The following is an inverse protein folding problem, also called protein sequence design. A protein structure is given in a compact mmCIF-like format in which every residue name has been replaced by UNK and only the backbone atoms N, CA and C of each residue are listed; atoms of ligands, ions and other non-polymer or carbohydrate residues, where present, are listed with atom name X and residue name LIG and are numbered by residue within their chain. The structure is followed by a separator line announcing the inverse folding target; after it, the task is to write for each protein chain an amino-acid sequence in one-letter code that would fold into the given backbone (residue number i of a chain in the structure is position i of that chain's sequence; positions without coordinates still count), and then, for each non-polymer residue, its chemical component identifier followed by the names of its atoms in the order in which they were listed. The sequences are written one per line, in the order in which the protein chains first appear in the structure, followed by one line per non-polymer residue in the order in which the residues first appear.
data_IF_545775131839
#
_entry.id   IF_545775131839
#
_cell.length_a   1.000
_cell.length_b   1.000
_cell.length_c   1.000
_cell.angle_alpha   90.00
_cell.angle_beta   90.00
_cell.angle_gamma   90.00
#
_symmetry.space_group_name_H-M   'P 1'
#
loop_
_entity.id
_entity.type
_entity.pdbx_description
1 polymer ?
#
# COMPACT_ATOMS: atom_id res chain seq x y z
N UNK A 1 2.98 -30.12 35.73
CA UNK A 1 2.11 -29.85 34.66
C UNK A 1 2.18 -28.11 34.41
N UNK A 2 2.83 -27.99 33.27
CA UNK A 2 3.42 -27.00 33.01
C UNK A 2 1.34 -26.62 32.17
N UNK A 3 0.73 -25.21 31.83
CA UNK A 3 -0.52 -24.84 31.45
C UNK A 3 -0.13 -24.64 30.03
N UNK A 4 -0.27 -25.29 29.23
CA UNK A 4 -0.94 -25.05 27.74
C UNK A 4 -1.02 -23.61 27.82
N UNK A 5 0.00 -22.52 27.10
CA UNK A 5 -0.62 -21.34 26.80
C UNK A 5 -1.52 -21.49 25.66
N UNK A 6 -2.73 -20.92 26.18
CA UNK A 6 -3.51 -20.77 25.18
C UNK A 6 -3.54 -19.39 24.32
N UNK A 7 -3.38 -19.15 23.49
CA UNK A 7 -3.20 -18.51 22.66
C UNK A 7 -4.16 -17.50 22.54
N UNK A 8 -3.95 -16.22 22.93
CA UNK A 8 -5.03 -14.99 22.97
C UNK A 8 -5.88 -14.39 21.44
N UNK A 9 -7.16 -15.15 21.71
CA UNK A 9 -7.72 -14.47 20.49
C UNK A 9 -8.42 -13.26 20.38
N UNK A 10 -8.41 -12.19 19.12
CA UNK A 10 -8.94 -10.77 19.12
C UNK A 10 -9.93 -10.78 18.32
N UNK A 11 -11.26 -10.53 18.84
CA UNK A 11 -12.36 -10.62 17.57
C UNK A 11 -12.74 -9.37 16.79
N UNK A 12 -12.56 -9.27 15.57
CA UNK A 12 -12.72 -8.10 15.29
C UNK A 12 -14.21 -8.25 14.29
N UNK A 13 -14.86 -7.16 13.62
CA UNK A 13 -16.45 -7.51 12.67
C UNK A 13 -16.24 -6.74 11.68
N UNK A 14 -15.80 -7.49 10.28
CA UNK A 14 -16.02 -7.02 8.89
C UNK A 14 -17.05 -6.22 8.62
N UNK A 15 -17.17 -5.64 7.52
CA UNK A 15 -17.80 -4.62 7.04
C UNK A 15 -19.12 -5.17 6.61
N UNK A 16 -19.26 -6.70 6.70
CA UNK A 16 -20.55 -7.54 6.27
C UNK A 16 -21.74 -7.98 7.01
N UNK A 17 -22.57 -7.38 7.26
CA UNK A 17 -23.68 -7.90 8.45
C UNK A 17 -23.91 -9.00 8.53
N UNK A 18 -23.13 -8.96 10.00
CA UNK A 18 -23.63 -10.42 10.67
C UNK A 18 -22.86 -11.95 10.86
N UNK A 19 -21.61 -11.34 10.34
CA UNK A 19 -20.12 -12.30 10.28
C UNK A 19 -18.78 -11.72 11.31
N UNK A 20 -18.46 -12.41 12.63
CA UNK A 20 -17.71 -12.12 13.13
C UNK A 20 -16.19 -12.84 13.16
N UNK A 21 -15.15 -12.17 12.84
CA UNK A 21 -13.82 -12.61 12.52
C UNK A 21 -12.73 -12.89 13.68
N UNK A 22 -12.05 -13.42 13.99
CA UNK A 22 -11.08 -13.58 15.62
C UNK A 22 -9.93 -14.20 14.33
N UNK A 23 -9.03 -13.01 15.47
CA UNK A 23 -7.30 -12.55 14.83
C UNK A 23 -6.84 -13.65 15.80
N UNK A 24 -5.99 -14.23 15.55
CA UNK A 24 -4.86 -15.11 16.59
C UNK A 24 -3.67 -14.26 16.42
N UNK A 25 -2.89 -14.11 17.51
CA UNK A 25 -2.45 -13.36 17.98
C UNK A 25 -1.05 -14.31 17.93
N UNK A 26 0.06 -14.42 16.50
CA UNK A 26 1.04 -14.63 16.77
C UNK A 26 1.13 -16.18 16.03
N UNK A 27 0.03 -16.81 15.25
CA UNK A 27 -0.02 -17.65 14.14
C UNK A 27 0.40 -17.20 12.49
N UNK A 28 1.60 -17.97 12.46
CA UNK A 28 1.70 -18.05 10.89
C UNK A 28 1.31 -19.35 10.52
N UNK A 29 0.47 -19.91 11.04
CA UNK A 29 -0.02 -21.39 11.20
C UNK A 29 -1.44 -21.85 10.92
N UNK A 30 -1.76 -22.19 10.22
CA UNK A 30 -3.25 -22.68 10.24
C UNK A 30 -3.49 -23.13 11.17
N UNK A 31 -4.64 -22.95 12.29
CA UNK A 31 -5.72 -23.30 12.53
C UNK A 31 -6.50 -24.04 11.68
N UNK A 32 -6.98 -24.94 11.50
CA UNK A 32 -7.43 -25.53 10.40
C UNK A 32 -9.12 -26.02 11.21
N UNK A 33 -9.59 -24.79 11.46
CA UNK A 33 -10.90 -25.00 11.92
C UNK A 33 -12.03 -24.07 10.54
N UNK A 34 -12.59 -25.25 10.25
CA UNK A 34 -13.72 -25.06 9.09
C UNK A 34 -14.99 -24.15 9.36
N UNK A 35 -14.56 -22.54 9.54
CA UNK A 35 -15.25 -21.85 9.85
C UNK A 35 -15.91 -21.15 8.67
N UNK A 36 -16.64 -21.96 7.44
CA UNK A 36 -17.79 -21.47 7.03
C UNK A 36 -18.00 -20.03 7.10
N UNK A 37 -18.11 -18.77 7.18
CA UNK A 37 -18.09 -17.49 7.16
C UNK A 37 -17.19 -16.53 7.31
N UNK A 38 -15.99 -16.75 7.47
CA UNK A 38 -14.94 -16.16 7.74
C UNK A 38 -14.30 -15.05 6.51
N UNK A 39 -14.57 -13.55 6.61
CA UNK A 39 -13.82 -12.95 5.30
C UNK A 39 -12.40 -13.09 5.44
N UNK A 40 -11.54 -12.48 4.17
CA UNK A 40 -10.31 -13.62 3.99
C UNK A 40 -9.34 -11.59 3.36
N UNK A 41 -9.58 -10.88 3.86
CA UNK A 41 -9.08 -9.70 3.54
C UNK A 41 -8.10 -8.52 4.37
N UNK A 42 -8.56 -8.98 5.56
CA UNK A 42 -8.16 -7.75 6.46
C UNK A 42 -6.82 -7.98 6.54
N UNK A 43 -5.94 -6.72 6.28
CA UNK A 43 -4.46 -6.32 6.10
C UNK A 43 -4.61 -6.10 7.97
N UNK A 44 -3.34 -6.14 8.40
CA UNK A 44 -3.17 -6.17 9.65
C UNK A 44 -3.17 -4.42 10.40
N UNK A 45 -3.88 -3.43 9.43
CA UNK A 45 -4.19 -1.99 9.56
C UNK A 45 -5.98 -1.94 9.61
N UNK A 46 -6.30 -3.13 8.86
CA UNK A 46 -7.67 -2.75 8.87
C UNK A 46 -7.85 -3.69 10.02
N UNK A 47 -7.52 -4.85 10.82
CA UNK A 47 -7.78 -5.41 11.40
C UNK A 47 -8.27 -4.36 12.89
N UNK A 48 -6.71 -3.80 12.99
CA UNK A 48 -6.40 -3.15 14.36
C UNK A 48 -7.46 -1.78 14.41
N UNK A 49 -7.60 -0.61 13.19
CA UNK A 49 -7.85 0.39 13.12
C UNK A 49 -9.72 0.84 12.76
N UNK A 50 -9.75 -0.81 11.98
CA UNK A 50 -11.38 -0.56 11.18
C UNK A 50 -11.87 -1.15 12.28
N UNK A 51 -12.19 -2.91 12.83
CA UNK A 51 -12.52 -4.09 13.12
C UNK A 51 -12.22 -4.15 14.65
N UNK A 52 -11.64 -3.29 15.81
CA UNK A 52 -11.48 -3.59 16.99
C UNK A 52 -12.32 -4.72 17.68
N UNK A 53 -11.26 -5.03 18.58
CA UNK A 53 -11.87 -6.06 19.33
C UNK A 53 -13.64 -5.64 19.93
N UNK A 54 -14.38 -6.59 20.49
CA UNK A 54 -15.36 -6.05 20.69
C UNK A 54 -15.07 -5.58 22.65
N UNK A 55 -15.46 -3.90 22.51
CA UNK A 55 -14.77 -3.39 23.39
C UNK A 55 -15.35 -3.65 24.67
N UNK A 56 -16.40 -4.37 24.74
CA UNK A 56 -17.32 -4.98 26.42
C UNK A 56 -16.13 -5.51 27.18
N UNK A 57 -15.83 -4.91 28.11
CA UNK A 57 -14.74 -5.08 29.23
C UNK A 57 -13.77 -3.89 28.76
N UNK A 58 -13.58 -3.17 28.21
CA UNK A 58 -12.29 -2.36 28.49
C UNK A 58 -13.45 -0.89 28.62
N UNK A 59 -11.96 -0.27 29.41
CA UNK A 59 -12.84 1.38 29.64
C UNK A 59 -12.49 2.07 29.06
N UNK A 60 -13.46 3.13 29.05
CA UNK A 60 -13.72 4.49 28.48
C UNK A 60 -12.06 5.27 28.18
N UNK A 61 -11.02 5.15 28.61
CA UNK A 61 -9.67 5.46 28.32
C UNK A 61 -9.58 4.70 27.40
N UNK A 62 -9.41 3.30 27.43
CA UNK A 62 -8.57 2.49 26.17
C UNK A 62 -9.24 2.78 25.43
N UNK A 63 -10.50 3.43 24.66
CA UNK A 63 -11.82 3.26 23.78
C UNK A 63 -11.12 4.64 23.11
N UNK A 64 -11.09 5.49 24.69
CA UNK A 64 -10.35 7.00 23.44
C UNK A 64 -8.99 7.06 23.22
N UNK A 65 -8.14 6.20 23.46
CA UNK A 65 -6.47 6.13 23.40
C UNK A 65 -6.58 5.57 21.83
N UNK A 66 -7.18 4.36 21.46
CA UNK A 66 -7.14 3.78 20.06
C UNK A 66 -8.21 4.54 19.23
N UNK A 67 -8.96 5.53 19.54
CA UNK A 67 -9.67 6.42 18.75
C UNK A 67 -8.68 7.50 18.31
N UNK A 68 -7.98 7.78 19.52
CA UNK A 68 -6.98 9.20 18.86
C UNK A 68 -5.98 8.59 18.33
N UNK A 69 -5.54 7.13 18.33
CA UNK A 69 -4.52 6.88 17.84
C UNK A 69 -4.65 6.57 16.50
N UNK A 70 -6.32 5.66 15.64
CA UNK A 70 -7.01 5.64 14.63
C UNK A 70 -7.08 7.53 14.00
N UNK A 71 -7.37 8.46 14.84
CA UNK A 71 -7.58 10.22 14.36
C UNK A 71 -5.85 10.56 14.03
N UNK A 72 -4.74 10.11 14.52
CA UNK A 72 -3.33 10.10 14.16
C UNK A 72 -3.07 9.50 13.45
N UNK A 73 -3.22 8.26 12.92
CA UNK A 73 -2.85 7.51 11.83
C UNK A 73 -1.38 7.22 11.44
N UNK A 74 -1.13 6.71 10.39
CA UNK A 74 0.64 7.17 9.95
C UNK A 74 0.21 7.89 9.11
N UNK A 75 1.19 8.67 8.93
CA UNK A 75 1.36 9.69 8.04
C UNK A 75 3.22 9.67 7.09
N UNK A 76 3.06 9.06 6.30
CA UNK A 76 4.79 8.94 5.71
C UNK A 76 5.15 9.83 4.46
N UNK A 77 5.78 10.51 4.44
CA UNK A 77 6.14 11.27 3.25
C UNK A 77 7.10 10.63 2.42
N UNK A 78 6.50 10.18 1.31
CA UNK A 78 7.34 9.66 0.21
C UNK A 78 8.04 10.30 -0.97
N UNK A 79 9.38 10.18 -0.56
CA UNK A 79 10.61 11.11 -1.10
C UNK A 79 10.78 10.10 -2.41
N UNK A 80 11.56 9.20 -2.33
CA UNK A 80 12.20 8.54 -3.32
C UNK A 80 11.24 6.96 -3.83
N UNK A 81 11.15 6.45 -5.11
CA UNK A 81 10.62 5.26 -5.69
C UNK A 81 11.86 4.77 -6.42
N UNK A 82 11.42 3.23 -5.71
CA UNK A 82 12.20 2.27 -6.39
C UNK A 82 11.87 1.02 -7.53
N UNK A 83 12.77 1.27 -8.71
CA UNK A 83 12.04 0.09 -9.76
C UNK A 83 13.01 -1.01 -9.00
N UNK A 84 12.62 -2.10 -8.76
CA UNK A 84 13.36 -3.25 -8.23
C UNK A 84 13.11 -3.82 -9.46
N UNK A 85 14.45 -5.14 -9.69
CA UNK A 85 14.06 -5.54 -11.12
C UNK A 85 15.20 -6.64 -11.44
N UNK A 86 14.88 -8.08 -11.83
CA UNK A 86 16.27 -8.98 -11.95
C UNK A 86 16.92 -8.83 -13.33
N UNK A 87 16.81 -7.21 -14.41
CA UNK A 87 17.02 -6.88 -15.33
C UNK A 87 17.45 -6.07 -15.60
N UNK A 88 18.71 -5.41 -14.71
CA UNK A 88 18.89 -4.02 -14.93
C UNK A 88 19.62 -3.88 -15.90
N UNK A 89 20.17 -4.64 -16.41
CA UNK A 89 21.15 -4.56 -18.09
C UNK A 89 20.27 -4.22 -18.97
N UNK A 90 19.12 -4.97 -19.14
CA UNK A 90 18.53 -4.50 -20.15
C UNK A 90 17.49 -3.17 -19.80
N UNK A 91 17.68 -2.60 -19.19
CA UNK A 91 16.73 -1.45 -18.36
C UNK A 91 17.72 -0.18 -19.14
N UNK A 92 18.78 -0.93 -19.05
CA UNK A 92 19.90 0.53 -18.77
C UNK A 92 20.42 0.25 -21.02
N UNK A 93 20.68 -1.07 -21.23
CA UNK A 93 20.30 -1.49 -22.76
C UNK A 93 19.55 -0.48 -23.35
N UNK A 94 18.08 -0.56 -22.63
CA UNK A 94 17.05 0.18 -23.52
C UNK A 94 16.83 2.17 -23.43
N UNK A 95 17.76 1.98 -22.78
CA UNK A 95 17.85 3.24 -21.63
C UNK A 95 16.74 3.63 -21.49
N UNK A 96 16.04 3.10 -20.65
CA UNK A 96 14.82 3.18 -19.94
C UNK A 96 14.00 2.30 -19.59
N UNK A 97 12.75 2.19 -18.85
CA UNK A 97 11.90 1.46 -18.25
C UNK A 97 10.73 1.17 -19.81
N UNK A 98 10.91 -0.29 -19.80
CA UNK A 98 9.76 -0.40 -20.64
C UNK A 98 8.46 -1.15 -19.85
N UNK A 99 7.49 -0.75 -20.33
CA UNK A 99 6.09 -1.26 -19.35
C UNK A 99 5.91 -2.73 -19.03
N UNK A 100 5.43 -3.51 -18.17
CA UNK A 100 5.00 -4.41 -18.25
C UNK A 100 3.31 -4.19 -18.28
N UNK A 101 3.02 -5.70 -19.03
CA UNK A 101 1.52 -6.12 -19.29
C UNK A 101 0.58 -6.02 -18.11
N UNK A 102 0.08 -5.05 -17.52
CA UNK A 102 -0.99 -5.55 -16.46
C UNK A 102 -2.23 -5.50 -16.40
N UNK A 103 -2.96 -6.51 -16.20
CA UNK A 103 -4.80 -6.16 -16.03
C UNK A 103 -5.22 -4.83 -14.93
N UNK A 104 -5.53 -3.99 -15.38
CA UNK A 104 -6.50 -2.65 -15.01
C UNK A 104 -7.53 -2.80 -14.31
N UNK A 105 -8.72 -3.49 -15.43
CA UNK A 105 -9.75 -3.78 -15.06
C UNK A 105 -10.37 -4.49 -15.91
N UNK A 106 -11.55 -4.56 -16.18
CA UNK A 106 -12.68 -6.06 -16.72
C UNK A 106 -13.45 -4.90 -17.37
N UNK A 107 -13.90 -5.12 -18.56
CA UNK A 107 -15.15 -4.80 -19.50
C UNK A 107 -16.53 -5.19 -18.93
N UNK A 108 -17.60 -4.95 -19.37
CA UNK A 108 -18.77 -5.34 -19.52
C UNK A 108 -19.37 -6.72 -19.64
N UNK A 109 -18.28 -7.61 -20.28
CA UNK A 109 -18.38 -8.84 -20.25
C UNK A 109 -17.28 -9.28 -19.77
N UNK A 110 -16.68 -9.04 -18.78
CA UNK A 110 -15.77 -9.47 -17.83
C UNK A 110 -14.09 -9.96 -18.44
N UNK A 111 -14.05 -9.61 -19.90
CA UNK A 111 -12.58 -9.52 -20.40
C UNK A 111 -11.72 -8.42 -19.72
N UNK A 112 -10.68 -9.23 -19.55
CA UNK A 112 -9.15 -8.40 -18.84
C UNK A 112 -9.16 -6.93 -19.74
N UNK A 113 -8.82 -5.80 -19.18
CA UNK A 113 -8.32 -4.66 -19.64
C UNK A 113 -7.23 -4.91 -19.40
N UNK A 114 -6.43 -4.44 -19.98
CA UNK A 114 -4.88 -4.80 -19.80
C UNK A 114 -4.01 -3.30 -20.46
N UNK A 115 -2.93 -2.82 -19.50
CA UNK A 115 -1.94 -2.00 -20.11
C UNK A 115 -1.02 -2.11 -19.86
N UNK A 116 0.40 -1.32 -20.10
CA UNK A 116 1.95 -1.66 -20.16
C UNK A 116 2.01 -0.18 -18.73
N UNK A 117 2.46 -0.67 -17.68
CA UNK A 117 2.55 -0.20 -16.63
C UNK A 117 3.96 0.30 -16.03
N UNK A 118 5.26 0.95 -15.59
CA UNK A 118 6.16 0.99 -14.98
C UNK A 118 5.96 1.12 -13.79
N UNK A 119 6.06 0.32 -12.55
CA UNK A 119 5.92 -0.31 -11.53
C UNK A 119 6.98 0.56 -10.30
N UNK A 120 6.77 1.38 -9.11
CA UNK A 120 7.61 1.83 -8.74
C UNK A 120 7.10 1.77 -7.17
N UNK A 121 8.06 1.28 -6.40
CA UNK A 121 7.70 1.67 -4.86
C UNK A 121 8.19 2.38 -4.21
N UNK A 122 7.68 2.80 -3.10
CA UNK A 122 8.65 3.72 -2.39
C UNK A 122 9.40 3.33 -1.12
N UNK A 123 10.70 4.02 -1.36
CA UNK A 123 11.54 4.00 -0.28
C UNK A 123 11.38 4.16 1.03
N UNK A 124 11.57 3.64 2.02
CA UNK A 124 10.92 3.83 3.19
C UNK A 124 12.18 3.74 4.37
N UNK A 125 12.81 4.61 4.88
CA UNK A 125 13.99 5.17 5.73
C UNK A 125 13.55 3.83 7.21
N UNK A 126 14.46 4.16 8.11
CA UNK A 126 14.69 3.57 9.18
C UNK A 126 13.69 4.37 10.46
N UNK A 127 13.48 5.48 10.21
CA UNK A 127 12.50 6.33 10.82
C UNK A 127 10.94 6.42 10.67
N UNK A 128 10.61 6.00 8.93
CA UNK A 128 9.39 5.48 8.84
C UNK A 128 9.13 4.29 9.52
N UNK A 129 9.67 3.50 9.34
CA UNK A 129 9.68 1.89 9.94
C UNK A 129 9.26 2.04 11.90
N UNK A 130 10.37 2.96 12.03
CA UNK A 130 9.99 3.22 13.41
C UNK A 130 8.37 4.06 13.69
N UNK A 131 8.47 4.86 13.02
CA UNK A 131 6.84 5.44 12.77
C UNK A 131 6.24 4.86 13.03
N UNK A 132 5.83 3.58 11.72
CA UNK A 132 4.79 2.33 11.82
C UNK A 132 4.73 1.70 13.27
N UNK A 133 5.78 1.28 13.54
CA UNK A 133 5.80 0.87 14.38
C UNK A 133 6.05 1.55 16.00
N UNK A 134 6.03 2.52 16.39
CA UNK A 134 5.08 3.19 17.41
C UNK A 134 3.97 3.66 17.31
N UNK A 135 3.34 3.86 16.22
CA UNK A 135 1.87 3.99 16.21
C UNK A 135 0.94 2.79 16.06
N UNK A 136 1.28 1.87 15.95
CA UNK A 136 1.44 0.74 16.08
C UNK A 136 1.01 0.23 17.37
N UNK A 137 1.90 0.53 18.17
CA UNK A 137 2.60 -0.11 19.46
C UNK A 137 1.39 0.83 20.68
N UNK A 138 1.26 2.04 20.53
CA UNK A 138 -0.07 3.48 20.59
C UNK A 138 -1.18 2.31 20.87
N UNK A 139 -1.69 2.26 19.49
CA UNK A 139 -2.84 1.14 19.18
C UNK A 139 -3.66 0.31 19.38
N UNK A 140 -2.08 -0.73 19.91
CA UNK A 140 -2.34 -1.84 20.48
C UNK A 140 -2.11 -2.30 21.89
N UNK A 141 -1.17 -1.51 22.38
CA UNK A 141 -0.49 -1.49 23.56
C UNK A 141 -1.92 -1.72 24.84
N UNK A 142 -2.96 -0.61 24.80
CA UNK A 142 -4.13 -0.99 25.47
C UNK A 142 -4.95 -2.57 25.64
N UNK A 143 -4.59 -2.92 24.74
CA UNK A 143 -5.44 -3.99 24.61
C UNK A 143 -4.60 -5.58 24.74
N UNK A 144 -3.17 -5.57 24.49
CA UNK A 144 -2.35 -6.26 24.54
C UNK A 144 -1.26 -6.39 25.66
N UNK A 145 -1.16 -6.93 26.64
CA UNK A 145 -0.40 -7.45 28.11
C UNK A 145 0.84 -7.99 27.80
N UNK A 146 0.61 -8.49 26.33
CA UNK A 146 1.75 -9.65 26.43
C UNK A 146 2.99 -9.22 25.15
N UNK A 147 4.21 -8.24 25.93
CA UNK A 147 5.10 -7.85 24.91
C UNK A 147 5.81 -8.70 24.15
N UNK A 148 6.27 -10.33 24.00
CA UNK A 148 6.24 -10.91 22.94
C UNK A 148 5.51 -10.93 21.49
N UNK A 149 4.04 -11.14 22.11
CA UNK A 149 3.20 -10.90 21.31
C UNK A 149 2.76 -9.28 20.39
N UNK A 150 2.89 -8.55 21.13
CA UNK A 150 3.22 -6.88 20.83
C UNK A 150 4.37 -6.77 20.34
N UNK A 151 4.99 -7.20 20.74
CA UNK A 151 6.56 -6.87 19.47
C UNK A 151 6.30 -7.86 18.54
N UNK A 152 5.92 -9.32 17.93
CA UNK A 152 5.57 -9.83 16.79
C UNK A 152 4.92 -9.07 15.98
N UNK A 153 3.57 -8.88 16.57
CA UNK A 153 2.90 -7.55 15.38
C UNK A 153 3.41 -6.15 14.83
N UNK A 154 4.44 -5.92 15.50
CA UNK A 154 5.04 -4.88 15.65
C UNK A 154 5.96 -4.97 14.12
N UNK A 155 6.76 -5.90 14.39
CA UNK A 155 8.05 -6.58 13.66
C UNK A 155 7.32 -7.06 12.76
N UNK A 156 5.99 -7.52 12.55
CA UNK A 156 5.14 -8.02 11.25
C UNK A 156 5.46 -6.87 10.44
N UNK A 157 4.37 -5.89 10.47
CA UNK A 157 4.03 -4.32 9.44
C UNK A 157 5.71 -4.17 8.62
N UNK A 158 6.85 -4.03 9.82
CA UNK A 158 8.00 -3.13 9.30
C UNK A 158 8.89 -3.82 8.73
N UNK A 159 8.66 -5.59 8.44
CA UNK A 159 9.60 -6.29 7.72
C UNK A 159 8.81 -7.00 6.78
N UNK A 160 7.80 -6.13 6.08
CA UNK A 160 7.09 -6.51 5.29
C UNK A 160 7.96 -6.35 4.03
N UNK A 161 8.05 -7.01 2.65
CA UNK A 161 8.63 -7.05 1.97
C UNK A 161 8.20 -5.83 0.73
N UNK A 162 7.40 -4.66 0.99
CA UNK A 162 7.50 -3.08 0.61
C UNK A 162 8.49 -2.26 1.52
N UNK A 163 8.69 -2.82 3.02
CA UNK A 163 9.58 -2.16 4.01
C UNK A 163 10.96 -2.67 3.71
N UNK A 164 11.03 -3.76 3.35
CA UNK A 164 12.44 -4.57 3.56
C UNK A 164 12.22 -5.58 2.46
N UNK A 165 12.69 -4.94 1.22
CA UNK A 165 12.25 -5.60 0.12
C UNK A 165 13.19 -7.40 0.16
N UNK A 166 12.80 -7.74 -0.69
CA UNK A 166 13.79 -9.33 -0.75
C UNK A 166 14.03 -9.76 -2.00
N UNK A 167 15.35 -9.98 -2.32
CA UNK A 167 15.78 -10.18 -3.94
C UNK A 167 15.54 -11.02 -4.23
N UNK A 168 14.98 -12.54 -3.83
CA UNK A 168 14.68 -13.32 -4.83
C UNK A 168 13.01 -12.97 -4.94
N UNK A 169 12.54 -12.24 -4.64
CA UNK A 169 11.12 -11.81 -5.04
C UNK A 169 11.23 -10.20 -6.03
N UNK A 170 11.61 -9.64 -5.68
CA UNK A 170 11.82 -8.60 -6.78
C UNK A 170 13.24 -8.14 -7.61
N UNK A 171 14.42 -9.18 -6.88
CA UNK A 171 15.61 -9.09 -8.07
C UNK A 171 16.35 -8.41 -6.91
N UNK A 172 17.59 -8.38 -7.55
CA UNK A 172 18.91 -7.98 -6.21
C UNK A 172 18.82 -6.78 -6.96
N UNK A 173 18.48 -5.78 -7.65
CA UNK A 173 19.04 -4.81 -8.09
C UNK A 173 18.38 -4.16 -7.98
N UNK A 174 17.88 -2.47 -8.06
CA UNK A 174 16.83 -1.63 -8.13
C UNK A 174 17.21 0.44 -8.99
N UNK A 175 16.45 0.54 -9.09
CA UNK A 175 16.52 2.23 -9.42
C UNK A 175 15.69 2.82 -8.59
N UNK A 176 16.72 4.06 -7.97
CA UNK A 176 15.75 4.83 -7.24
C UNK A 176 15.67 6.78 -7.75
N UNK A 177 14.70 6.70 -7.93
CA UNK A 177 14.56 8.59 -8.22
C UNK A 177 13.36 9.21 -6.66
N UNK A 178 14.42 10.56 -6.97
CA UNK A 178 12.83 11.20 -6.21
C UNK A 178 11.65 11.80 -7.09
N UNK A 179 10.44 11.12 -6.06
CA UNK A 179 9.37 10.91 -6.89
C UNK A 179 8.83 12.42 -7.69
N UNK A 180 9.45 13.41 -7.08
CA UNK A 180 9.30 14.87 -8.13
C UNK A 180 10.04 14.82 -9.49
N UNK A 181 11.22 14.45 -9.30
CA UNK A 181 11.96 14.65 -10.21
C UNK A 181 11.57 12.95 -11.50
N UNK A 182 10.63 11.96 -11.14
CA UNK A 182 10.66 10.88 -12.04
C UNK A 182 9.33 11.20 -12.45
N UNK A 183 8.28 12.59 -11.87
CA UNK A 183 7.15 12.94 -12.01
C UNK A 183 7.29 13.91 -13.61
N UNK A 184 8.86 15.14 -13.34
CA UNK A 184 9.20 16.00 -13.95
C UNK A 184 9.56 15.41 -15.30
N UNK A 185 10.20 14.08 -15.52
CA UNK A 185 11.25 13.57 -16.10
C UNK A 185 10.02 12.40 -17.28
N UNK A 186 8.79 11.58 -16.22
CA UNK A 186 7.85 11.85 -16.96
C UNK A 186 7.06 12.58 -18.08
N UNK A 187 6.90 13.80 -17.50
CA UNK A 187 6.11 14.55 -18.26
C UNK A 187 7.16 15.02 -19.71
N UNK A 188 8.62 15.05 -19.58
CA UNK A 188 9.38 15.28 -20.59
C UNK A 188 8.75 14.10 -21.51
N UNK A 189 8.86 12.89 -21.01
CA UNK A 189 8.42 11.87 -21.32
C UNK A 189 7.26 11.68 -22.42
N UNK A 190 6.55 12.22 -22.33
CA UNK A 190 4.85 12.69 -22.11
C UNK A 190 4.80 13.28 -22.96
N UNK A 191 6.22 14.32 -23.45
CA UNK A 191 5.87 15.45 -24.08
C UNK A 191 4.72 16.70 -24.04
N UNK A 192 4.86 16.96 -22.60
CA UNK A 192 3.64 17.60 -22.28
C UNK A 192 4.26 19.18 -22.59
N UNK A 193 2.88 19.59 -23.10
CA UNK A 193 2.81 21.06 -23.63
C UNK A 193 1.30 21.81 -22.81
N UNK A 194 1.33 22.74 -22.78
CA UNK A 194 0.39 23.49 -22.41
C UNK A 194 -1.01 23.34 -22.17
N UNK A 195 -1.92 22.47 -22.67
CA UNK A 195 -3.11 21.61 -22.33
C UNK A 195 -2.82 20.26 -21.87
N UNK A 196 -1.36 19.86 -22.09
CA UNK A 196 -1.65 18.32 -21.10
C UNK A 196 -1.26 18.43 -20.04
N UNK A 197 -1.67 18.00 -19.16
CA UNK A 197 -1.17 17.58 -17.64
C UNK A 197 -0.92 16.18 -17.05
N UNK A 198 -0.04 16.25 -16.44
CA UNK A 198 0.07 14.81 -15.65
C UNK A 198 -1.66 14.48 -14.18
N UNK A 199 -1.90 13.55 -14.43
CA UNK A 199 -2.37 13.46 -13.53
C UNK A 199 -2.23 12.28 -12.51
N UNK A 200 -2.61 12.42 -11.66
CA UNK A 200 -2.60 11.35 -10.40
C UNK A 200 -3.93 10.18 -10.43
N UNK A 201 -4.39 9.23 -10.41
CA UNK A 201 -5.33 8.81 -10.59
C UNK A 201 -5.42 7.07 -9.19
N UNK A 202 -6.57 7.11 -8.45
CA UNK A 202 -6.75 5.35 -7.94
C UNK A 202 -6.86 4.31 -9.02
N UNK A 203 -5.36 3.07 -9.38
CA UNK A 203 -5.48 2.59 -10.27
C UNK A 203 -6.41 1.47 -9.75
N UNK A 204 -6.33 1.09 -8.67
CA UNK A 204 -7.17 0.38 -7.53
C UNK A 204 -6.10 -0.63 -6.42
N UNK A 205 -6.96 -1.35 -5.52
CA UNK A 205 -6.33 -2.05 -4.70
C UNK A 205 -5.79 -3.68 -5.36
N UNK A 206 -4.42 -3.91 -5.42
CA UNK A 206 -4.15 -5.29 -5.70
C UNK A 206 -3.63 -6.14 -4.66
N UNK A 207 -4.61 -7.28 -4.40
CA UNK A 207 -4.18 -8.51 -3.78
C UNK A 207 -3.29 -9.48 -4.32
N UNK A 208 -2.45 -9.86 -3.44
CA UNK A 208 -1.35 -10.98 -3.49
C UNK A 208 -1.11 -11.95 -2.50
N UNK A 209 -0.61 -12.94 -2.44
CA UNK A 209 -0.65 -13.88 -2.03
C UNK A 209 -0.12 -13.30 -0.36
N UNK A 210 0.55 -12.27 0.08
CA UNK A 210 0.61 -12.11 1.03
C UNK A 210 1.12 -10.31 0.87
N UNK A 211 0.33 -9.57 0.52
CA UNK A 211 0.31 -8.37 0.26
C UNK A 211 -1.11 -8.12 -0.65
N UNK A 212 -1.41 -6.25 -0.52
CA UNK A 212 -2.14 -5.32 -0.37
C UNK A 212 -1.60 -3.95 -1.30
N UNK A 213 -1.80 -4.46 -2.46
CA UNK A 213 -1.04 -3.07 -2.95
C UNK A 213 -2.01 -2.18 -3.25
N UNK A 214 -1.96 -0.47 -2.72
CA UNK A 214 -2.91 0.54 -3.45
C UNK A 214 -1.85 0.88 -4.51
N UNK A 215 -2.43 1.07 -5.79
CA UNK A 215 -1.86 1.75 -6.71
C UNK A 215 -2.46 2.93 -7.17
N UNK A 216 -1.36 3.94 -7.49
CA UNK A 216 -1.39 5.52 -7.86
C UNK A 216 -0.72 4.93 -9.31
N UNK A 217 -2.14 5.46 -10.51
CA UNK A 217 -1.56 5.47 -11.73
C UNK A 217 -0.76 6.80 -12.09
N UNK A 218 -0.14 6.84 -12.58
CA UNK A 218 0.76 8.43 -13.10
C UNK A 218 0.47 8.17 -14.70
N UNK A 219 -0.72 9.45 -14.86
CA UNK A 219 -1.17 8.80 -16.90
C UNK A 219 -1.21 10.81 -16.96
N UNK A 220 -1.75 10.74 -18.13
CA UNK A 220 -2.20 12.12 -18.95
C UNK A 220 -3.07 12.29 -19.20
N UNK A 221 -3.79 13.90 -19.22
CA UNK A 221 -4.92 14.07 -19.58
C UNK A 221 -5.42 13.95 -20.96
N UNK A 222 -4.56 13.21 -22.03
CA UNK A 222 -4.72 12.47 -23.25
C UNK A 222 -5.12 11.05 -22.89
N UNK A 223 -4.65 10.06 -21.88
CA UNK A 223 -5.23 9.02 -21.78
C UNK A 223 -6.64 8.48 -21.30
N UNK A 224 -7.83 8.83 -22.29
CA UNK A 224 -8.66 8.15 -22.63
C UNK A 224 -9.36 7.32 -21.67
N UNK A 225 -8.03 6.44 -21.81
CA UNK A 225 -9.19 5.01 -21.16
C UNK A 225 -9.04 5.07 -19.85
N UNK A 226 -8.22 5.61 -18.85
CA UNK A 226 -8.14 6.19 -17.71
C UNK A 226 -9.26 7.53 -16.86
N UNK A 227 -9.74 8.13 -18.10
CA UNK A 227 -10.98 9.37 -17.79
C UNK A 227 -11.56 8.84 -16.35
N UNK A 228 -12.52 7.68 -16.55
CA UNK A 228 -13.03 7.06 -15.09
C UNK A 228 -12.63 7.11 -13.94
N UNK A 229 -10.78 7.10 -14.07
CA UNK A 229 -10.32 6.81 -12.50
C UNK A 229 -10.71 7.60 -12.14
N UNK A 230 -10.68 7.32 -10.40
CA UNK A 230 -10.69 8.69 -9.41
C UNK A 230 -9.56 8.96 -9.11
N UNK A 231 -9.60 10.24 -8.58
CA UNK A 231 -8.16 11.35 -8.49
C UNK A 231 -7.57 10.99 -7.57
N UNK A 232 -6.04 11.16 -7.07
CA UNK A 232 -5.55 11.12 -6.01
C UNK A 232 -6.02 12.72 -5.37
N UNK A 233 -6.37 12.68 -4.04
CA UNK A 233 -7.13 14.01 -3.29
C UNK A 233 -5.52 14.90 -3.06
N UNK A 234 -5.99 16.52 -3.56
CA UNK A 234 -4.75 17.16 -3.10
C UNK A 234 -5.24 18.31 -2.05
N UNK A 235 -4.38 18.12 -1.10
CA UNK A 235 -4.64 18.53 0.39
C UNK A 235 -3.77 19.78 0.19
N UNK A 236 -4.93 21.28 0.32
CA UNK A 236 -4.16 22.81 0.29
C UNK A 236 -4.25 22.66 1.77
N UNK A 237 -3.50 23.67 2.47
CA UNK A 237 -2.90 23.59 3.53
C UNK A 237 -3.83 24.34 4.34
N UNK A 238 -5.16 24.21 4.19
CA UNK A 238 -6.27 24.69 5.14
C UNK A 238 -7.66 24.20 4.56
N UNK A 239 -7.16 23.31 3.90
CA UNK A 239 -8.86 22.30 3.86
C UNK A 239 -8.90 20.97 4.64
N UNK A 240 -9.57 21.59 5.78
CA UNK A 240 -9.60 20.28 6.47
C UNK A 240 -11.08 19.40 6.52
N UNK A 241 -11.04 18.68 5.33
CA UNK A 241 -12.53 18.36 4.77
C UNK A 241 -11.66 16.91 3.97
N UNK A 242 -10.66 16.47 4.48
CA UNK A 242 -10.14 15.27 4.65
C UNK A 242 -10.81 13.81 5.95
N UNK A 243 -12.06 13.34 4.36
CA UNK A 243 -12.37 12.12 5.09
C UNK A 243 -12.03 10.98 5.72
N UNK A 244 -10.37 11.30 5.52
CA UNK A 244 -9.22 10.07 5.38
C UNK A 244 -9.56 8.50 4.40
N UNK A 245 -9.72 8.86 3.59
CA UNK A 245 -10.82 7.60 2.44
C UNK A 245 -9.85 7.07 1.33
N UNK A 246 -8.88 8.60 0.78
CA UNK A 246 -7.56 8.07 0.10
C UNK A 246 -6.26 7.85 1.18
N UNK A 247 -5.60 6.29 0.30
CA UNK A 247 -4.47 5.85 0.86
C UNK A 247 -3.32 6.84 0.21
N UNK A 248 -3.39 7.58 -0.79
CA UNK A 248 -2.26 8.66 -0.92
C UNK A 248 -3.11 10.06 -0.91
N UNK A 249 -2.55 11.28 -0.26
CA UNK A 249 -2.45 12.27 -0.21
C UNK A 249 -1.68 13.36 -1.15
N UNK A 250 -1.73 14.29 -2.10
CA UNK A 250 -0.12 15.27 -2.27
C UNK A 250 -0.77 16.21 -1.78
N UNK A 251 0.30 16.96 -0.61
CA UNK A 251 0.23 18.25 -0.14
C UNK A 251 1.23 19.34 -0.73
N UNK A 252 0.30 20.27 -0.86
CA UNK A 252 1.45 21.16 -1.35
C UNK A 252 1.56 21.94 -0.44
N UNK A 253 2.97 22.97 -0.45
CA UNK A 253 3.77 23.76 0.63
C UNK A 253 3.70 25.19 -0.27
N UNK A 254 3.73 26.01 0.49
CA UNK A 254 4.12 27.41 0.33
C UNK A 254 5.28 27.41 -0.64
N UNK A 255 5.39 28.39 -1.17
CA UNK A 255 6.84 28.09 -2.33
C UNK A 255 6.75 27.00 -3.45
N UNK A 256 5.43 26.35 -3.42
CA UNK A 256 5.01 26.03 -4.90
C UNK A 256 5.63 24.31 -4.51
N UNK A 257 6.27 23.76 -3.42
CA UNK A 257 7.12 22.33 -3.54
C UNK A 257 5.74 21.39 -2.96
N UNK A 258 5.69 20.05 -3.42
CA UNK A 258 4.83 19.29 -3.41
C UNK A 258 5.08 17.83 -2.49
N UNK A 259 4.87 18.22 -1.04
CA UNK A 259 5.00 16.29 -0.50
C UNK A 259 3.80 15.28 -0.89
N UNK A 260 4.62 14.20 -1.22
CA UNK A 260 3.81 12.97 -1.39
C UNK A 260 3.86 12.26 0.24
N UNK A 261 2.14 11.92 0.33
CA UNK A 261 1.95 11.21 1.82
C UNK A 261 0.81 10.13 1.60
N UNK A 262 1.85 9.06 2.03
CA UNK A 262 0.94 7.63 2.18
C UNK A 262 0.37 7.78 3.79
N UNK A 263 -0.62 6.92 3.54
CA UNK A 263 -2.07 7.19 5.03
C UNK A 263 -2.10 5.52 4.83
N UNK A 264 -1.00 4.34 5.28
CA UNK A 264 -1.60 2.73 5.43
C UNK A 264 -2.92 2.82 5.82
N UNK A 265 -3.54 3.77 7.13
CA UNK A 265 -5.00 3.41 7.54
C UNK A 265 -6.14 4.23 6.43
N UNK A 266 -5.82 4.28 5.48
CA UNK A 266 -6.76 5.38 4.38
C UNK A 266 -7.56 4.40 3.97
N UNK A 267 -8.47 3.69 4.18
CA UNK A 267 -9.41 2.45 3.33
C UNK A 267 -9.42 2.70 2.23
N UNK A 268 -9.18 2.32 0.96
CA UNK A 268 -9.66 2.42 -0.13
C UNK A 268 -11.08 1.52 -0.78
N UNK A 269 -11.86 2.26 -1.63
CA UNK A 269 -12.92 1.81 -2.01
C UNK A 269 -12.99 0.16 -2.25
N UNK A 270 -13.96 -0.72 -2.68
CA UNK A 270 -14.59 -1.88 -3.09
C UNK A 270 -13.23 -2.29 -4.04
N UNK A 271 -12.57 -3.46 -2.96
CA UNK A 271 -11.81 -4.64 -3.30
C UNK A 271 -11.86 -5.06 -4.59
N UNK A 272 -11.61 -5.13 -6.02
CA UNK A 272 -11.77 -5.63 -7.42
C UNK A 272 -11.46 -7.03 -7.04
N UNK A 273 -11.78 -8.06 -7.07
CA UNK A 273 -11.24 -9.33 -6.88
C UNK A 273 -10.58 -9.40 -8.56
N UNK A 274 -9.56 -10.35 -8.72
CA UNK A 274 -9.09 -10.90 -9.72
C UNK A 274 -9.93 -12.36 -9.54
N UNK A 275 -10.33 -13.16 -10.76
CA UNK A 275 -11.29 -14.06 -10.22
C UNK A 275 -10.24 -15.13 -9.71
N UNK A 276 -8.99 -15.84 -9.84
CA UNK A 276 -8.18 -16.83 -9.15
C UNK A 276 -7.28 -16.47 -8.37
N UNK A 277 -7.89 -15.41 -7.14
CA UNK A 277 -7.34 -15.50 -5.72
C UNK A 277 -8.33 -16.53 -4.75
N UNK A 278 -7.70 -17.96 -4.57
CA UNK A 278 -8.25 -18.78 -3.36
C UNK A 278 -8.57 -18.10 -2.53
N UNK A 279 -10.15 -18.58 -1.99
CA UNK A 279 -11.18 -17.79 -0.50
C UNK A 279 -10.75 -18.19 0.18
N UNK A 280 -9.19 -18.52 0.77
CA UNK A 280 -8.55 -18.32 2.60
C UNK A 280 -7.46 -17.89 2.47
N UNK A 281 -7.07 -16.66 2.73
CA UNK A 281 -5.97 -16.47 2.93
C UNK A 281 -4.86 -17.69 3.82
N UNK A 282 -4.10 -18.09 3.45
CA UNK A 282 -3.46 -18.85 4.42
C UNK A 282 -2.21 -17.76 5.41
N UNK A 283 -1.78 -16.50 5.15
CA UNK A 283 -1.28 -15.45 5.23
C UNK A 283 -1.95 -14.26 5.87
N UNK A 284 -1.22 -13.82 6.45
CA UNK A 284 -1.33 -12.00 6.96
C UNK A 284 -0.67 -11.67 6.26
N UNK A 285 -1.60 -10.47 5.42
CA UNK A 285 -1.17 -9.77 4.28
C UNK A 285 -0.91 -8.04 4.48
N UNK A 286 0.05 -7.75 3.60
CA UNK A 286 0.51 -6.53 4.32
C UNK A 286 0.21 -5.21 3.25
N UNK A 287 0.32 -4.39 3.88
CA UNK A 287 0.01 -2.84 2.98
C UNK A 287 0.59 -2.11 2.59
N UNK A 288 1.01 -1.74 1.14
CA UNK A 288 2.11 -0.49 0.92
C UNK A 288 0.87 -0.29 -0.84
N UNK A 289 1.75 1.33 -0.70
CA UNK A 289 1.24 1.84 -1.84
C UNK A 289 2.55 1.31 -3.12
N UNK A 290 1.90 1.53 -4.22
CA UNK A 290 2.72 1.69 -5.55
C UNK A 290 2.70 2.71 -6.56
N UNK A 291 3.22 3.08 -7.37
CA UNK A 291 2.95 4.08 -8.46
C UNK A 291 3.61 3.10 -9.51
N UNK A 292 2.16 3.50 -10.23
CA UNK A 292 2.63 2.92 -11.85
C UNK A 292 2.47 3.66 -13.26
N UNK A 293 3.20 3.86 -13.57
CA UNK A 293 3.48 4.92 -14.67
C UNK A 293 2.92 4.41 -15.52
N UNK A 294 1.72 4.99 -16.40
CA UNK A 294 1.77 4.42 -17.88
C UNK A 294 2.48 4.84 -18.88
N UNK A 295 3.16 3.60 -19.61
CA UNK A 295 4.26 3.32 -20.88
C UNK A 295 3.69 2.78 -21.89
N UNK A 296 2.76 3.73 -22.89
CA UNK A 296 2.42 3.40 -24.08
C UNK A 296 2.96 1.86 -24.47
N UNK A 297 2.30 0.88 -25.11
CA UNK A 297 3.12 -0.21 -25.73
C UNK A 297 4.22 0.11 -26.97
N UNK A 298 4.98 -0.45 -26.71
CA UNK A 298 6.55 0.06 -27.17
C UNK A 298 7.34 0.96 -27.07
N UNK A 299 6.69 1.66 -26.40
CA UNK A 299 7.56 3.17 -25.82
C UNK A 299 8.48 2.55 -24.40
N UNK A 300 9.33 3.54 -24.13
CA UNK A 300 10.57 3.67 -23.27
C UNK A 300 10.55 4.87 -22.89
N UNK A 301 10.18 4.35 -21.33
CA UNK A 301 10.60 5.86 -20.32
C UNK A 301 11.88 6.22 -20.04
N UNK A 302 12.26 6.82 -20.51
CA UNK A 302 13.91 7.17 -20.81
C UNK A 302 13.71 8.22 -19.30
N UNK A 303 14.78 7.84 -18.60
CA UNK A 303 15.20 8.60 -17.35
C UNK A 303 16.89 8.93 -17.33
N UNK A 304 17.27 10.06 -16.92
CA UNK A 304 18.75 10.09 -17.00
C UNK A 304 19.65 9.52 -15.63
N UNK A 305 20.57 9.46 -16.63
CA UNK A 305 21.77 8.73 -15.43
C UNK A 305 21.47 7.49 -14.58
N UNK A 306 20.33 6.58 -15.82
CA UNK A 306 20.39 5.53 -14.77
C UNK A 306 21.82 4.27 -14.36
N UNK A 307 22.60 4.55 -14.92
CA UNK A 307 23.70 3.96 -14.42
C UNK A 307 24.11 4.72 -12.26
N UNK A 308 23.90 5.67 -12.58
CA UNK A 308 24.20 6.27 -10.77
C UNK A 308 23.18 5.99 -9.87
N UNK A 309 21.78 5.78 -10.70
CA UNK A 309 20.40 6.05 -10.03
C UNK A 309 20.51 3.98 -9.84
N UNK A 310 21.23 3.42 -10.22
CA UNK A 310 21.41 1.93 -9.99
C UNK A 310 21.64 1.54 -8.06
N UNK A 311 21.10 0.60 -7.70
CA UNK A 311 21.68 0.10 -6.68
C UNK A 311 21.47 -1.22 -6.35
N UNK A 312 22.30 -1.45 -5.49
CA UNK A 312 22.01 -3.14 -5.31
C UNK A 312 21.62 -3.43 -3.73
N UNK A 313 20.50 -3.86 -3.46
CA UNK A 313 19.79 -4.55 -2.15
C UNK A 313 20.36 -5.54 -1.26
#
# INVERSE_FOLDING_TARGET
MAAANQKQWIKGRAKVNGAEENILLGSHSLDNHDLKGNYSYISDYDCIFDNPPDLDGYDEQQRQDLHDAKQRGTNITINNLAHFTKRADLIINSEGFIGGWKKINEDENGHEIEETLSWWSPIFTEEDKKLVRDTLDDAIRPFCSDIDVLEDLKNQFATSHAFEPNAARYGSTYFEYNINELCEQYGNYRAIGEETKIQYKILGTYVYKCEIMYAVLVCTNRDEQFAGYPKVRVMAEADGNDDGNNQVVIRRHDGGNWSWIWKPQATATVIKRLDRFDISPMYRRWEHVAFAFYTPDGQVFNLPDLQNHRHEL
#
